data_IF_114828554335
#
_entry.id   IF_114828554335
#
_cell.length_a   1.000
_cell.length_b   1.000
_cell.length_c   1.000
_cell.angle_alpha   90.00
_cell.angle_beta   90.00
_cell.angle_gamma   90.00
#
_symmetry.space_group_name_H-M   'P 1'
#
loop_
_entity.id
_entity.type
_entity.pdbx_description
1 polymer ?
#
# COMPACT_ATOMS: atom_id res chain seq x y z
N UNK A 1 -24.46 37.56 -77.35
CA UNK A 1 -24.71 39.08 -77.66
C UNK A 1 -26.20 38.70 -76.60
N UNK A 2 -25.86 40.31 -75.63
CA UNK A 2 -27.21 40.76 -74.97
C UNK A 2 -27.69 39.99 -73.92
N UNK A 3 -27.59 39.80 -72.56
CA UNK A 3 -28.03 40.04 -71.35
C UNK A 3 -29.07 40.06 -71.61
N UNK A 4 -30.03 39.54 -70.00
CA UNK A 4 -31.45 40.23 -69.93
C UNK A 4 -31.63 40.14 -68.00
N UNK A 5 -31.13 40.44 -67.23
CA UNK A 5 -31.32 40.75 -65.68
C UNK A 5 -32.68 40.51 -65.43
N UNK A 6 -33.16 39.83 -64.53
CA UNK A 6 -34.48 40.54 -64.07
C UNK A 6 -33.23 39.88 -62.42
N UNK A 7 -33.62 41.48 -61.64
CA UNK A 7 -33.05 41.27 -60.19
C UNK A 7 -34.66 41.17 -59.58
N UNK A 8 -34.49 39.98 -58.42
CA UNK A 8 -35.28 40.23 -56.75
C UNK A 8 -34.18 40.38 -56.26
N UNK A 9 -34.18 41.13 -55.17
CA UNK A 9 -33.14 41.16 -54.11
C UNK A 9 -33.80 40.25 -52.96
N UNK A 10 -32.91 39.51 -51.98
CA UNK A 10 -32.55 39.92 -50.57
C UNK A 10 -31.26 38.76 -50.75
N UNK A 11 -30.21 39.48 -50.95
CA UNK A 11 -29.18 40.03 -49.69
C UNK A 11 -28.71 38.83 -48.79
N UNK A 12 -27.45 38.33 -48.95
CA UNK A 12 -26.15 38.12 -47.54
C UNK A 12 -26.63 36.82 -47.24
N UNK A 13 -26.09 35.81 -47.50
CA UNK A 13 -24.56 35.85 -47.38
C UNK A 13 -24.06 35.79 -46.33
N UNK A 14 -23.49 34.72 -45.49
CA UNK A 14 -22.82 34.16 -44.43
C UNK A 14 -22.47 35.15 -43.43
N UNK A 15 -22.86 35.11 -42.28
CA UNK A 15 -21.97 34.54 -41.06
C UNK A 15 -22.15 34.28 -39.53
N UNK A 16 -22.36 33.32 -39.09
CA UNK A 16 -21.80 33.85 -37.24
C UNK A 16 -22.81 34.01 -36.44
N UNK A 17 -23.62 33.09 -35.81
CA UNK A 17 -23.56 33.06 -34.19
C UNK A 17 -24.44 34.45 -33.32
N UNK A 18 -25.60 34.46 -33.36
CA UNK A 18 -25.92 34.53 -32.14
C UNK A 18 -27.13 33.90 -31.73
N UNK A 19 -26.78 33.19 -30.22
CA UNK A 19 -27.64 32.39 -29.22
C UNK A 19 -29.25 33.49 -28.83
N UNK A 20 -30.26 33.05 -29.56
CA UNK A 20 -31.19 32.95 -29.24
C UNK A 20 -32.10 31.73 -28.17
N UNK A 21 -31.97 31.32 -26.81
CA UNK A 21 -33.02 31.31 -26.26
C UNK A 21 -34.10 30.65 -26.47
N UNK A 22 -34.71 29.39 -26.72
CA UNK A 22 -35.72 28.89 -26.38
C UNK A 22 -35.76 28.28 -25.39
N UNK A 23 -36.17 28.20 -24.56
CA UNK A 23 -36.39 27.96 -22.98
C UNK A 23 -36.35 26.39 -23.19
N UNK A 24 -35.49 25.83 -22.02
CA UNK A 24 -36.52 24.64 -21.15
C UNK A 24 -37.31 25.49 -20.17
N UNK A 25 -38.32 24.94 -20.04
CA UNK A 25 -38.84 25.03 -18.94
C UNK A 25 -38.45 24.57 -17.73
N UNK A 26 -38.42 25.34 -17.07
CA UNK A 26 -37.77 24.73 -15.39
C UNK A 26 -39.00 24.19 -14.95
N UNK A 27 -38.56 22.67 -15.19
CA UNK A 27 -39.97 22.10 -14.36
C UNK A 27 -40.27 22.20 -12.84
N UNK A 28 -40.94 23.16 -12.59
CA UNK A 28 -40.99 24.00 -11.19
C UNK A 28 -40.96 22.47 -10.44
N UNK A 29 -39.69 22.93 -9.07
CA UNK A 29 -39.01 22.22 -8.92
C UNK A 29 -39.95 21.32 -7.27
N UNK A 30 -40.48 20.53 -7.75
CA UNK A 30 -41.25 19.63 -6.68
C UNK A 30 -40.69 20.01 -5.24
N UNK A 31 -40.93 20.87 -4.17
CA UNK A 31 -40.41 21.03 -3.13
C UNK A 31 -40.83 19.66 -2.16
N UNK A 32 -41.73 18.67 -2.35
CA UNK A 32 -41.51 17.43 -1.50
C UNK A 32 -40.50 16.48 -2.15
N UNK A 33 -40.08 16.95 -3.17
CA UNK A 33 -38.75 16.01 -3.83
C UNK A 33 -37.62 16.76 -3.42
N UNK A 34 -37.37 17.77 -3.29
CA UNK A 34 -35.97 18.33 -2.53
C UNK A 34 -36.17 18.12 -1.27
N UNK A 35 -37.52 18.64 -0.74
CA UNK A 35 -37.40 18.23 0.92
C UNK A 35 -36.98 16.77 1.29
N UNK A 36 -37.69 15.62 0.36
CA UNK A 36 -37.17 14.04 0.77
C UNK A 36 -35.95 13.46 0.73
N UNK A 37 -35.33 14.56 0.14
CA UNK A 37 -33.61 14.12 -0.75
C UNK A 37 -33.07 14.97 0.53
N UNK A 38 -33.12 16.22 0.96
CA UNK A 38 -32.52 16.74 2.10
C UNK A 38 -32.96 16.38 3.67
N UNK A 39 -34.43 15.39 3.97
CA UNK A 39 -34.69 14.74 4.51
C UNK A 39 -34.02 13.37 5.10
N UNK A 40 -33.38 12.74 3.87
CA UNK A 40 -32.68 11.58 3.11
C UNK A 40 -31.24 11.92 3.76
N UNK A 41 -30.76 13.18 3.22
CA UNK A 41 -29.28 13.59 3.84
C UNK A 41 -29.49 14.31 5.05
N UNK A 42 -30.47 14.43 5.79
CA UNK A 42 -30.31 14.91 7.49
C UNK A 42 -30.34 13.86 8.24
N UNK A 43 -31.17 13.11 8.29
CA UNK A 43 -31.22 11.48 8.64
C UNK A 43 -29.71 10.93 8.90
N UNK A 44 -29.10 11.18 9.97
CA UNK A 44 -27.69 10.44 10.19
C UNK A 44 -27.98 9.34 9.33
N UNK A 45 -27.62 8.51 8.81
CA UNK A 45 -27.51 7.14 9.02
C UNK A 45 -27.05 6.56 9.89
N UNK A 46 -27.76 6.78 11.34
CA UNK A 46 -27.65 6.21 12.13
C UNK A 46 -28.16 4.32 11.91
N UNK A 47 -27.00 3.14 11.21
CA UNK A 47 -27.27 2.44 11.51
C UNK A 47 -26.44 0.94 10.84
N UNK A 48 -25.92 2.05 9.51
CA UNK A 48 -25.01 0.98 8.46
C UNK A 48 -23.68 1.34 9.24
N UNK A 49 -23.31 0.22 9.81
CA UNK A 49 -22.31 0.24 10.53
C UNK A 49 -20.91 -0.21 8.94
N UNK A 50 -20.70 0.84 8.42
CA UNK A 50 -19.48 0.65 7.26
C UNK A 50 -18.57 -0.02 8.33
N UNK A 51 -18.11 -1.30 7.90
CA UNK A 51 -17.21 -2.19 8.24
C UNK A 51 -15.82 -1.59 8.52
N UNK A 52 -15.36 -1.46 10.03
CA UNK A 52 -13.99 -1.07 10.34
C UNK A 52 -13.21 -1.36 9.35
N UNK A 53 -12.70 -0.48 8.79
CA UNK A 53 -11.61 -1.32 7.61
C UNK A 53 -10.28 -1.79 8.73
N UNK A 54 -10.32 -2.89 8.69
CA UNK A 54 -8.58 -3.26 9.53
C UNK A 54 -8.25 -3.92 8.17
N UNK A 55 -8.16 -4.21 7.40
CA UNK A 55 -6.64 -4.71 6.40
C UNK A 55 -6.74 -3.73 5.32
N UNK A 56 -5.26 -4.04 4.33
CA UNK A 56 -4.72 -3.37 3.54
C UNK A 56 -4.40 -4.03 2.89
N UNK A 57 -4.96 -4.04 1.17
CA UNK A 57 -4.29 -4.96 0.26
C UNK A 57 -3.48 -4.11 -0.90
N UNK A 58 -2.14 -4.77 -0.43
CA UNK A 58 -1.16 -4.22 -1.47
C UNK A 58 -0.85 -5.11 -2.19
N UNK A 59 -1.16 -4.07 -3.88
CA UNK A 59 -0.68 -4.88 -4.92
C UNK A 59 0.38 -4.33 -5.70
N UNK A 60 1.29 -5.05 -5.93
CA UNK A 60 2.47 -4.58 -6.99
C UNK A 60 2.51 -5.40 -8.31
N UNK A 61 2.77 -4.77 -9.30
CA UNK A 61 3.35 -5.64 -10.65
C UNK A 61 4.44 -5.48 -10.62
N UNK A 62 5.29 -6.81 -11.01
CA UNK A 62 6.66 -7.51 -10.78
C UNK A 62 7.06 -7.67 -12.18
N UNK A 63 8.04 -8.37 -12.79
CA UNK A 63 8.18 -9.03 -14.03
C UNK A 63 8.01 -10.22 -14.15
N UNK A 64 7.46 -10.80 -12.61
CA UNK A 64 6.82 -12.17 -13.08
C UNK A 64 5.56 -11.99 -12.94
N UNK A 65 4.75 -11.46 -12.85
CA UNK A 65 3.41 -10.60 -13.03
C UNK A 65 3.15 -9.98 -11.69
N UNK A 66 2.01 -10.39 -11.57
CA UNK A 66 1.00 -9.49 -10.25
C UNK A 66 1.28 -10.06 -9.12
N UNK A 67 1.40 -9.45 -7.67
CA UNK A 67 1.89 -10.14 -6.34
C UNK A 67 1.14 -9.27 -5.38
N UNK A 68 -0.02 -9.71 -4.10
CA UNK A 68 -0.61 -8.62 -3.25
C UNK A 68 -0.39 -9.09 -1.85
N UNK A 69 -0.20 -8.53 -1.35
CA UNK A 69 -0.19 -8.33 0.38
C UNK A 69 -1.02 -7.65 1.12
N UNK A 70 -2.28 -8.73 1.73
CA UNK A 70 -2.55 -7.91 2.33
C UNK A 70 -1.72 -8.13 4.03
N UNK A 71 -2.43 -6.28 4.83
CA UNK A 71 -1.49 -6.44 6.00
C UNK A 71 -3.29 -5.94 6.91
N UNK A 72 -2.75 -6.07 8.05
CA UNK A 72 -3.98 -5.62 9.20
C UNK A 72 -3.48 -3.98 9.20
N UNK A 73 -4.32 -3.37 9.52
CA UNK A 73 -4.07 -2.11 9.77
C UNK A 73 -5.07 -1.32 10.85
N UNK A 74 -4.81 -0.43 11.61
CA UNK A 74 -5.31 0.56 12.64
C UNK A 74 -5.97 1.65 12.07
N UNK A 75 -5.43 2.10 10.98
CA UNK A 75 -5.76 3.36 10.50
C UNK A 75 -7.20 3.43 9.27
N UNK A 76 -8.20 4.81 8.99
CA UNK A 76 -9.60 5.07 8.27
C UNK A 76 -8.81 4.32 6.95
N UNK A 77 -8.05 4.67 6.36
CA UNK A 77 -7.77 4.64 5.17
C UNK A 77 -6.19 3.47 4.43
N UNK A 78 -6.49 2.95 3.09
CA UNK A 78 -4.99 2.62 3.19
C UNK A 78 -5.06 3.74 2.44
N UNK A 79 -3.68 4.57 2.57
CA UNK A 79 -2.82 5.36 1.63
C UNK A 79 -1.36 4.65 1.72
N UNK A 80 -0.35 6.05 1.15
CA UNK A 80 0.69 5.67 1.38
C UNK A 80 1.27 6.05 2.78
N UNK A 81 0.79 6.84 3.96
CA UNK A 81 0.63 7.17 4.78
C UNK A 81 0.76 6.14 5.81
N UNK A 82 0.26 4.75 5.42
CA UNK A 82 0.78 3.39 6.67
C UNK A 82 1.50 3.20 6.03
N UNK A 83 2.68 3.27 4.89
CA UNK A 83 3.70 3.17 4.48
C UNK A 83 4.58 3.58 4.23
N UNK A 84 4.64 5.17 5.01
CA UNK A 84 4.91 6.38 4.46
C UNK A 84 6.59 6.47 5.21
N UNK A 85 6.73 5.64 6.16
CA UNK A 85 8.12 5.58 6.47
C UNK A 85 9.49 5.48 5.42
N UNK A 86 9.18 5.32 4.41
CA UNK A 86 9.67 5.55 3.32
C UNK A 86 11.38 6.02 3.98
N UNK A 87 12.55 5.72 4.05
CA UNK A 87 13.71 6.10 4.37
C UNK A 87 14.15 6.99 2.84
N UNK A 88 14.56 8.30 3.12
CA UNK A 88 15.13 8.80 2.28
C UNK A 88 16.92 7.91 2.00
N UNK A 89 17.19 8.63 0.79
CA UNK A 89 19.10 7.83 0.44
C UNK A 89 19.67 8.19 1.46
N UNK A 90 19.95 9.46 2.29
CA UNK A 90 20.57 9.86 3.42
C UNK A 90 20.34 9.27 4.94
N UNK A 91 18.94 9.00 5.14
CA UNK A 91 18.36 7.41 6.19
C UNK A 91 19.31 6.58 6.40
N UNK A 92 19.09 5.55 4.73
CA UNK A 92 19.64 4.37 4.28
C UNK A 92 21.20 4.19 4.23
N UNK A 93 22.09 5.74 4.23
CA UNK A 93 23.52 5.92 4.20
C UNK A 93 23.87 6.24 5.70
N UNK A 94 23.37 6.22 6.56
CA UNK A 94 23.18 6.32 7.49
C UNK A 94 23.49 5.40 8.60
N UNK A 95 22.24 3.67 8.34
CA UNK A 95 22.29 3.03 8.88
C UNK A 95 22.98 2.52 8.36
N UNK A 96 24.21 2.72 7.55
CA UNK A 96 25.12 1.81 6.66
C UNK A 96 26.67 2.11 7.26
N UNK A 97 26.56 3.38 7.61
CA UNK A 97 27.58 3.30 8.89
C UNK A 97 27.42 3.35 9.95
N UNK A 98 25.99 3.22 10.73
CA UNK A 98 25.89 2.68 12.26
C UNK A 98 25.98 1.17 12.14
N UNK A 99 26.34 0.42 11.01
CA UNK A 99 26.36 -1.00 10.93
C UNK A 99 27.89 -1.24 10.61
N UNK A 100 28.83 -0.25 9.93
CA UNK A 100 29.77 -0.64 9.82
C UNK A 100 30.48 -0.31 11.45
N UNK A 101 30.07 0.42 12.17
CA UNK A 101 30.17 1.02 13.49
C UNK A 101 30.33 -0.24 14.76
N UNK A 102 28.97 -1.28 14.14
CA UNK A 102 28.84 -2.20 14.61
C UNK A 102 29.22 -3.28 14.85
N UNK A 103 29.84 -3.50 13.45
CA UNK A 103 30.70 -4.62 13.08
C UNK A 103 32.40 -4.75 13.71
N UNK A 104 32.64 -3.51 13.72
CA UNK A 104 34.17 -2.99 14.72
C UNK A 104 33.61 -2.75 16.23
N UNK A 105 33.36 -2.94 16.63
CA UNK A 105 32.87 -2.83 18.47
C UNK A 105 31.81 -3.80 18.89
N UNK A 106 31.24 -4.81 18.30
CA UNK A 106 30.20 -5.37 18.74
C UNK A 106 30.37 -6.86 17.92
N UNK A 107 31.66 -8.13 18.14
CA UNK A 107 32.13 -8.76 17.74
C UNK A 107 30.63 -10.05 17.20
N UNK A 108 30.01 -9.75 18.83
CA UNK A 108 28.93 -10.34 18.60
C UNK A 108 27.62 -10.43 17.62
N UNK A 109 27.56 -9.03 16.55
CA UNK A 109 27.09 -9.11 15.88
C UNK A 109 27.13 -9.24 14.46
N UNK A 110 28.63 -9.01 14.23
CA UNK A 110 29.45 -9.03 13.11
C UNK A 110 28.61 -10.25 11.80
N UNK A 111 27.77 -11.46 12.18
CA UNK A 111 26.91 -12.31 11.48
C UNK A 111 26.02 -12.18 10.84
N UNK A 112 25.47 -11.56 12.02
CA UNK A 112 24.02 -9.96 11.26
C UNK A 112 24.15 -9.40 10.62
N UNK A 113 25.20 -8.31 10.93
CA UNK A 113 25.47 -7.23 10.54
C UNK A 113 25.68 -7.32 9.00
N UNK A 114 26.52 -8.24 8.13
CA UNK A 114 26.95 -8.26 7.24
C UNK A 114 26.14 -8.90 5.98
N UNK A 115 24.72 -9.49 6.07
CA UNK A 115 23.77 -9.51 5.01
C UNK A 115 23.06 -8.18 5.45
N UNK A 116 22.67 -7.42 6.57
CA UNK A 116 22.46 -5.76 5.99
C UNK A 116 23.58 -4.97 5.03
N UNK A 117 24.16 -4.88 5.90
CA UNK A 117 25.33 -4.39 4.67
C UNK A 117 25.00 -4.56 3.56
N UNK A 118 24.99 -5.47 2.65
CA UNK A 118 24.86 -5.63 1.45
C UNK A 118 23.49 -5.33 1.45
N UNK A 119 22.34 -5.65 1.74
CA UNK A 119 21.21 -5.22 2.00
C UNK A 119 21.04 -3.58 1.47
N UNK A 120 21.69 -3.02 2.21
CA UNK A 120 21.46 -1.46 2.27
C UNK A 120 22.67 -0.98 1.29
N UNK A 121 23.61 -1.60 1.04
CA UNK A 121 24.72 -0.94 -0.10
C UNK A 121 23.91 -1.43 -1.57
N UNK A 122 23.06 -2.17 -1.62
CA UNK A 122 22.31 -2.54 -2.65
C UNK A 122 21.23 -2.15 -2.80
N UNK A 123 20.75 -0.84 -1.95
CA UNK A 123 19.29 -0.23 -2.54
C UNK A 123 19.12 0.66 -3.03
N UNK A 124 18.31 0.94 -3.99
CA UNK A 124 18.21 1.89 -4.72
C UNK A 124 17.13 3.00 -3.92
N UNK A 125 17.21 4.36 -4.34
CA UNK A 125 16.37 4.99 -3.44
C UNK A 125 15.23 4.79 -4.56
N UNK A 126 13.58 5.34 -4.96
CA UNK A 126 12.99 5.23 -3.29
C UNK A 126 12.74 3.71 -2.32
N UNK A 127 13.19 2.81 -2.89
CA UNK A 127 12.79 1.12 -2.26
C UNK A 127 12.85 1.52 -0.38
N UNK A 128 11.59 1.04 -0.39
CA UNK A 128 11.34 1.32 1.37
C UNK A 128 12.10 -0.74 1.56
N UNK A 129 12.62 -0.57 2.19
CA UNK A 129 12.62 -1.73 2.71
C UNK A 129 12.18 -3.27 3.53
N UNK A 130 10.92 -2.36 3.82
CA UNK A 130 9.86 -3.38 3.84
C UNK A 130 9.06 -3.85 2.21
N UNK A 131 9.01 -2.86 1.63
CA UNK A 131 8.42 -3.55 0.24
C UNK A 131 9.60 -4.30 -0.54
N UNK A 132 10.70 -4.01 -0.17
CA UNK A 132 11.83 -4.65 -0.72
C UNK A 132 12.40 -6.22 -0.77
N UNK A 133 11.65 -6.91 0.56
CA UNK A 133 11.89 -7.62 1.39
C UNK A 133 10.07 -8.60 1.10
N UNK A 134 9.29 -8.03 1.44
CA UNK A 134 7.85 -8.36 0.98
C UNK A 134 7.58 -8.93 -0.25
N UNK A 135 7.44 -8.18 -0.81
CA UNK A 135 7.15 -7.90 -2.23
C UNK A 135 8.16 -8.70 -2.93
N UNK A 136 8.89 -8.77 -3.06
CA UNK A 136 10.11 -9.43 -3.28
C UNK A 136 10.69 -8.34 -5.04
N UNK A 137 10.49 -7.18 -4.57
CA UNK A 137 10.80 -6.20 -5.49
C UNK A 137 12.67 -5.57 -5.52
N UNK A 138 13.00 -6.10 -6.79
CA UNK A 138 14.34 -5.86 -6.99
C UNK A 138 14.49 -4.60 -7.68
N UNK A 139 14.45 -3.13 -7.41
CA UNK A 139 14.80 -2.02 -8.30
C UNK A 139 14.19 -1.01 -7.50
N UNK A 140 14.63 0.31 -8.22
CA UNK A 140 13.61 1.64 -7.82
C UNK A 140 12.31 1.09 -8.49
N UNK A 141 11.72 1.57 -7.34
CA UNK A 141 9.94 1.24 -7.07
C UNK A 141 9.14 2.67 -7.87
N UNK A 142 7.87 3.06 -8.06
CA UNK A 142 7.66 4.33 -8.44
C UNK A 142 6.19 4.03 -7.72
N UNK A 143 5.51 4.73 -7.26
CA UNK A 143 4.46 4.91 -5.90
C UNK A 143 3.09 4.66 -6.83
N UNK A 144 3.36 4.66 -8.07
CA UNK A 144 2.47 4.68 -9.12
C UNK A 144 2.50 2.98 -9.47
N UNK A 145 3.57 1.71 -9.08
CA UNK A 145 3.08 0.81 -9.16
C UNK A 145 2.26 -0.02 -8.45
N UNK A 146 1.81 0.71 -6.93
CA UNK A 146 1.17 0.38 -6.19
C UNK A 146 0.07 0.43 -6.17
N UNK A 147 -1.23 -0.34 -6.31
CA UNK A 147 -2.29 0.04 -5.73
C UNK A 147 -2.57 -0.68 -4.35
N UNK A 148 -3.30 0.26 -3.72
CA UNK A 148 -3.78 -0.08 -2.26
C UNK A 148 -5.72 -0.15 -2.43
N UNK A 149 -5.56 -0.95 -1.54
CA UNK A 149 -7.50 -1.31 -1.37
C UNK A 149 -8.31 -1.76 -0.21
N UNK A 150 -8.94 -1.21 0.41
CA UNK A 150 -9.45 -0.83 1.78
C UNK A 150 -10.10 -2.53 1.79
N UNK A 151 -9.49 -3.07 2.81
CA UNK A 151 -10.65 -3.68 3.41
C UNK A 151 -10.99 -4.31 4.50
N UNK A 152 -11.96 -5.51 4.75
CA UNK A 152 -12.55 -5.70 6.29
C UNK A 152 -11.44 -6.23 7.01
N UNK A 153 -10.89 -7.18 6.41
CA UNK A 153 -9.81 -7.87 6.98
C UNK A 153 -9.18 -8.83 5.93
N UNK A 154 -8.06 -9.32 6.67
CA UNK A 154 -7.01 -10.73 5.65
C UNK A 154 -8.19 -11.90 5.57
N UNK A 155 -8.84 -12.29 6.47
CA UNK A 155 -9.86 -13.12 6.82
C UNK A 155 -11.04 -13.49 5.94
N UNK A 156 -11.75 -12.12 5.82
CA UNK A 156 -12.59 -12.31 4.68
C UNK A 156 -12.06 -11.88 3.01
N UNK A 157 -11.06 -11.87 3.07
CA UNK A 157 -10.38 -12.46 1.43
C UNK A 157 -10.10 -13.88 1.53
N UNK A 158 -10.17 -14.68 2.57
CA UNK A 158 -9.37 -16.15 2.36
C UNK A 158 -8.38 -16.44 2.46
N UNK A 159 -7.57 -15.51 2.96
CA UNK A 159 -6.06 -15.55 2.97
C UNK A 159 -5.49 -16.04 4.63
N UNK A 160 -6.20 -16.02 5.29
CA UNK A 160 -6.19 -17.11 6.69
C UNK A 160 -6.24 -18.80 6.84
N UNK A 161 -5.88 -18.93 5.51
CA UNK A 161 -5.83 -20.43 5.29
C UNK A 161 -4.62 -21.12 5.05
N UNK A 162 -4.24 -22.39 4.96
CA UNK A 162 -3.51 -23.63 5.27
C UNK A 162 -2.70 -23.63 4.58
N UNK A 163 -2.79 -22.87 3.31
CA UNK A 163 -2.58 -22.35 1.73
C UNK A 163 -1.38 -21.31 1.88
N UNK A 164 -1.67 -20.46 2.58
CA UNK A 164 -1.21 -19.05 2.68
C UNK A 164 -0.66 -18.67 3.97
N UNK A 165 -0.57 -19.34 5.36
CA UNK A 165 -0.27 -19.33 6.65
C UNK A 165 0.44 -20.68 7.43
N UNK A 166 1.69 -21.03 8.01
CA UNK A 166 1.95 -21.63 8.38
C UNK A 166 0.98 -22.43 9.35
N UNK A 167 1.06 -23.66 9.79
CA UNK A 167 -0.02 -24.12 10.83
C UNK A 167 -0.05 -23.61 12.47
N UNK A 168 1.03 -23.01 12.65
CA UNK A 168 1.32 -22.35 14.19
C UNK A 168 0.96 -20.61 14.05
N UNK A 169 0.32 -20.40 13.05
CA UNK A 169 -0.08 -18.74 12.77
C UNK A 169 -1.39 -18.36 13.57
N UNK A 170 -1.08 -17.33 14.11
CA UNK A 170 -1.56 -16.77 15.22
C UNK A 170 -2.43 -15.63 14.67
N UNK A 171 -1.45 -14.19 14.28
CA UNK A 171 -2.32 -13.59 13.12
C UNK A 171 -1.06 -12.53 12.70
N UNK A 172 -1.93 -11.72 11.68
CA UNK A 172 -1.24 -10.65 10.80
C UNK A 172 -0.89 -9.42 11.89
N UNK A 173 0.77 -8.77 11.62
CA UNK A 173 1.07 -7.86 12.56
C UNK A 173 0.03 -6.41 12.02
N UNK A 174 -0.25 -6.01 12.75
CA UNK A 174 -1.23 -4.56 12.49
C UNK A 174 0.01 -3.55 12.46
N UNK A 175 -0.78 -2.21 11.91
CA UNK A 175 0.27 -0.87 11.50
C UNK A 175 1.09 -0.32 12.68
N UNK A 176 0.39 -0.50 13.97
CA UNK A 176 2.01 0.05 14.91
C UNK A 176 3.17 -0.84 15.32
N UNK A 177 2.70 -2.34 15.02
CA UNK A 177 3.69 -3.35 15.35
C UNK A 177 4.50 -3.12 14.09
N UNK A 178 4.02 -3.01 12.86
CA UNK A 178 5.08 -3.18 11.40
C UNK A 178 5.82 -1.51 11.21
N UNK A 179 5.15 -0.54 12.27
CA UNK A 179 5.95 0.58 12.45
C UNK A 179 7.43 0.37 13.58
N UNK A 180 6.84 -0.46 14.85
CA UNK A 180 7.73 -0.74 15.63
C UNK A 180 9.33 -1.71 14.44
N UNK A 181 8.79 -2.18 13.86
CA UNK A 181 9.56 -2.77 12.92
C UNK A 181 11.06 -2.09 11.89
N UNK A 182 10.88 -0.77 11.75
CA UNK A 182 11.46 0.45 11.21
C UNK A 182 12.48 0.86 11.76
N UNK A 183 13.61 -0.12 12.32
CA UNK A 183 14.72 -0.01 13.24
C UNK A 183 15.63 -0.80 12.50
N UNK A 184 16.69 -0.13 12.49
CA UNK A 184 17.80 -1.38 12.66
C UNK A 184 18.21 -2.26 13.68
N UNK A 185 17.28 -2.00 14.97
CA UNK A 185 17.32 -3.29 15.75
C UNK A 185 16.38 -4.32 15.44
N UNK A 186 15.17 -4.04 14.58
CA UNK A 186 14.04 -4.65 14.19
C UNK A 186 14.77 -5.60 13.25
N UNK A 187 15.26 -5.11 12.41
CA UNK A 187 16.00 -5.60 11.24
C UNK A 187 17.32 -6.73 11.63
N UNK A 188 18.74 -6.64 12.56
CA UNK A 188 18.98 -7.20 12.75
C UNK A 188 18.02 -8.33 13.31
N UNK A 189 17.39 -8.22 14.32
CA UNK A 189 16.35 -9.28 14.96
C UNK A 189 15.87 -10.11 14.31
N UNK A 190 15.78 -9.86 13.34
CA UNK A 190 14.77 -10.48 11.98
C UNK A 190 15.65 -11.31 11.39
N UNK A 191 17.08 -11.25 11.22
CA UNK A 191 18.06 -12.28 10.84
C UNK A 191 18.72 -13.57 11.30
N UNK A 192 18.14 -14.79 10.92
CA UNK A 192 18.18 -15.73 11.80
C UNK A 192 19.60 -16.06 12.74
N UNK A 193 20.37 -15.67 12.04
CA UNK A 193 22.02 -15.99 12.50
C UNK A 193 22.49 -14.93 13.32
N UNK A 194 21.33 -13.69 14.21
CA UNK A 194 21.29 -12.94 15.11
C UNK A 194 21.64 -13.57 16.47
N UNK A 195 22.53 -13.89 17.06
CA UNK A 195 22.81 -14.33 18.57
C UNK A 195 21.99 -13.36 19.78
N UNK A 196 21.60 -14.19 20.46
CA UNK A 196 21.23 -13.56 21.83
C UNK A 196 22.21 -12.54 22.46
N UNK A 197 23.39 -13.04 22.20
CA UNK A 197 24.84 -12.04 22.97
C UNK A 197 24.47 -10.66 21.89
N UNK A 198 24.66 -10.73 20.52
CA UNK A 198 24.33 -9.42 20.05
C UNK A 198 22.84 -8.87 20.59
N UNK A 199 21.77 -9.14 20.88
CA UNK A 199 20.90 -8.65 21.71
C UNK A 199 21.29 -8.20 23.03
N UNK A 200 21.92 -9.04 23.42
CA UNK A 200 22.49 -8.18 25.11
C UNK A 200 23.51 -7.03 24.73
N UNK A 201 24.75 -7.03 23.76
CA UNK A 201 25.30 -5.99 23.88
C UNK A 201 24.63 -4.77 22.87
N UNK A 202 24.12 -4.66 22.27
CA UNK A 202 23.22 -3.65 21.34
C UNK A 202 21.80 -3.32 22.29
N UNK A 203 22.01 -3.69 23.85
CA UNK A 203 20.68 -3.07 24.41
C UNK A 203 19.34 -3.30 24.09
N UNK A 204 18.61 -4.26 23.45
CA UNK A 204 17.60 -4.37 22.30
C UNK A 204 16.83 -4.56 23.72
N UNK A 205 15.45 -3.86 23.62
CA UNK A 205 13.84 -4.44 24.07
C UNK A 205 13.69 -5.56 24.28
N UNK A 206 13.51 -6.09 24.97
CA UNK A 206 12.41 -7.19 25.22
C UNK A 206 11.09 -7.56 24.39
N UNK A 207 10.68 -6.48 24.29
CA UNK A 207 9.45 -6.23 23.34
C UNK A 207 9.82 -7.35 21.96
N UNK A 208 10.60 -5.84 21.27
CA UNK A 208 11.06 -6.46 20.26
C UNK A 208 11.72 -7.27 19.83
N UNK A 209 12.62 -8.16 21.02
CA UNK A 209 13.08 -9.41 20.55
C UNK A 209 11.90 -10.65 20.88
N UNK A 210 10.80 -10.10 21.60
CA UNK A 210 9.56 -11.15 21.46
C UNK A 210 8.67 -11.25 20.23
N UNK A 211 8.55 -9.78 19.46
CA UNK A 211 8.17 -9.67 18.59
C UNK A 211 8.81 -10.70 17.26
N UNK A 212 9.86 -10.11 17.20
CA UNK A 212 11.11 -10.66 15.90
C UNK A 212 11.07 -12.47 16.18
N UNK A 213 10.80 -13.07 17.36
CA UNK A 213 11.39 -14.39 17.12
C UNK A 213 10.04 -14.88 17.17
N UNK A 214 8.84 -14.00 17.00
CA UNK A 214 7.31 -14.72 16.94
C UNK A 214 7.59 -14.62 14.97
N UNK A 215 7.95 -13.35 14.90
CA UNK A 215 7.83 -13.23 13.10
C UNK A 215 9.06 -14.79 12.82
N UNK A 216 9.91 -14.71 13.18
CA UNK A 216 10.98 -15.73 12.79
C UNK A 216 10.20 -17.31 12.92
N UNK A 217 9.62 -17.10 13.90
CA UNK A 217 9.11 -19.02 13.98
C UNK A 217 7.91 -19.15 13.33
N UNK A 218 7.29 -18.23 12.60
CA UNK A 218 6.03 -17.73 11.34
C UNK A 218 4.70 -17.51 12.21
N UNK A 219 4.55 -17.35 13.58
CA UNK A 219 3.48 -17.39 14.53
C UNK A 219 3.05 -15.84 13.78
N UNK A 220 3.70 -14.94 13.71
CA UNK A 220 3.08 -13.59 13.16
C UNK A 220 3.87 -13.48 12.21
N UNK A 221 2.36 -12.98 11.19
CA UNK A 221 3.37 -12.34 9.95
C UNK A 221 3.29 -11.14 9.78
N UNK A 222 4.01 -10.66 8.98
CA UNK A 222 4.28 -9.16 8.54
C UNK A 222 2.61 -9.06 7.33
N UNK A 223 2.67 -9.90 7.24
CA UNK A 223 1.41 -10.00 5.82
C UNK A 223 1.40 -11.00 5.44
N UNK A 224 0.27 -11.16 4.60
CA UNK A 224 -0.17 -12.30 3.80
C UNK A 224 0.28 -12.37 2.50
N UNK A 225 0.85 -13.04 1.65
CA UNK A 225 0.92 -12.55 0.18
C UNK A 225 0.36 -13.88 -0.78
N UNK A 226 -0.42 -13.09 -2.00
CA UNK A 226 -0.71 -13.85 -2.93
C UNK A 226 -0.41 -13.76 -4.53
N UNK A 227 -0.23 -14.49 -5.35
CA UNK A 227 -0.28 -14.18 -6.26
C UNK A 227 -1.75 -14.08 -8.14
N UNK A 228 -1.94 -13.04 -8.53
CA UNK A 228 -2.65 -13.50 -9.40
C UNK A 228 -2.20 -14.76 -10.97
N UNK A 229 -1.07 -15.08 -10.68
CA UNK A 229 -0.47 -15.81 -11.84
C UNK A 229 0.93 -17.14 -11.10
N UNK A 230 0.34 -17.82 -11.62
CA UNK A 230 1.54 -19.19 -11.20
C UNK A 230 2.77 -18.65 -11.77
N UNK A 231 3.85 -19.31 -11.28
CA UNK A 231 5.36 -19.71 -11.42
C UNK A 231 5.83 -17.99 -10.21
N UNK A 232 5.36 -17.17 -9.31
CA UNK A 232 5.82 -16.37 -8.79
C UNK A 232 6.12 -16.43 -7.78
N UNK A 233 6.42 -17.70 -7.35
CA UNK A 233 6.64 -18.31 -6.06
C UNK A 233 5.78 -17.89 -5.14
N UNK A 234 4.68 -17.59 -5.38
CA UNK A 234 3.43 -17.22 -4.26
C UNK A 234 2.34 -18.23 -4.71
N UNK A 235 1.46 -18.38 -3.59
CA UNK A 235 0.10 -19.34 -3.76
C UNK A 235 -0.47 -18.46 -4.10
N UNK A 236 -2.15 -18.78 -5.35
CA UNK A 236 -2.78 -18.36 -6.57
C UNK A 236 -4.18 -17.35 -5.60
N UNK A 237 -4.16 -16.29 -5.52
CA UNK A 237 -5.19 -15.55 -5.13
C UNK A 237 -6.37 -15.75 -4.93
N UNK A 238 -7.23 -16.31 -4.08
CA UNK A 238 -8.96 -16.69 -4.62
C UNK A 238 -9.39 -15.84 -5.46
N UNK A 239 -9.26 -14.62 -5.70
CA UNK A 239 -9.88 -13.69 -6.45
C UNK A 239 -9.39 -13.52 -7.62
N UNK A 240 -8.04 -14.26 -8.10
CA UNK A 240 -7.38 -14.28 -9.39
C UNK A 240 -7.99 -14.37 -10.48
N UNK A 241 -9.32 -15.24 -10.34
CA UNK A 241 -10.12 -15.38 -11.38
C UNK A 241 -10.79 -15.11 -12.28
#
# INVERSE_FOLDING_TARGET
MLVRIQTNLLKFGLWLSIFLFQCIRENASNPNLLLAIVDRQLQPNSGVAVPTLKACLVTNQIPSGKVTTCYETTAESCNLTFFNNIATATTLQNRRDDLTFININFANCTTGATPLFVKYSNLVPPASMLFKDQLGLNGANVESQFRFTNQISCKELGLETSEFVPGNFSRVLNSEELVQLNSLEAELALIPTTTANCFTDLNFNQSLISLTQNIKNGSLQRGITCAYQSGSGFPICPWSH
#
